data_IF_250879241263
#
_entry.id   IF_250879241263
#
_cell.length_a   1.000
_cell.length_b   1.000
_cell.length_c   1.000
_cell.angle_alpha   90.00
_cell.angle_beta   90.00
_cell.angle_gamma   90.00
#
_symmetry.space_group_name_H-M   'P 1'
#
loop_
_entity.id
_entity.type
_entity.pdbx_description
1 polymer ?
#
# COMPACT_ATOMS: atom_id res chain seq x y z
N UNK A 1 5.83 -94.49 -10.58
CA UNK A 1 6.05 -93.49 -11.69
C UNK A 1 5.48 -92.34 -12.03
N UNK A 2 5.87 -91.22 -12.45
CA UNK A 2 5.75 -89.34 -11.78
C UNK A 2 4.73 -89.24 -12.43
N UNK A 3 3.99 -88.66 -11.74
CA UNK A 3 3.17 -87.09 -11.98
C UNK A 3 3.02 -86.54 -11.03
N UNK A 4 2.78 -84.95 -11.08
CA UNK A 4 2.59 -83.89 -10.42
C UNK A 4 4.09 -83.10 -11.06
N UNK A 5 3.61 -82.14 -11.68
CA UNK A 5 3.09 -80.42 -12.24
C UNK A 5 3.45 -79.79 -10.76
N UNK A 6 4.57 -78.97 -12.04
CA UNK A 6 5.08 -77.51 -11.72
C UNK A 6 4.81 -76.91 -10.44
N UNK A 7 5.97 -76.46 -9.36
CA UNK A 7 6.83 -76.41 -8.70
C UNK A 7 7.47 -75.57 -9.03
N UNK A 8 7.31 -73.80 -8.54
CA UNK A 8 8.32 -72.83 -8.16
C UNK A 8 7.62 -71.89 -8.28
N UNK A 9 6.54 -71.16 -6.95
CA UNK A 9 6.77 -69.51 -7.00
C UNK A 9 7.60 -68.27 -6.71
N UNK A 10 7.31 -67.05 -8.00
CA UNK A 10 7.80 -66.19 -7.21
C UNK A 10 7.13 -64.83 -8.32
N UNK A 11 5.95 -64.42 -7.46
CA UNK A 11 5.95 -62.79 -8.42
C UNK A 11 6.40 -61.83 -7.22
N UNK A 12 7.78 -61.37 -7.60
CA UNK A 12 8.07 -60.01 -7.13
C UNK A 12 7.07 -58.76 -7.84
N UNK A 13 6.22 -58.22 -6.68
CA UNK A 13 5.41 -57.53 -6.73
C UNK A 13 6.03 -55.92 -7.52
N UNK A 14 5.39 -55.12 -8.15
CA UNK A 14 5.26 -53.70 -8.74
C UNK A 14 5.16 -53.20 -6.97
N UNK A 15 5.97 -51.99 -6.55
CA UNK A 15 5.27 -50.39 -6.14
C UNK A 15 6.04 -49.91 -5.89
N UNK A 16 6.74 -48.77 -6.81
CA UNK A 16 7.27 -47.18 -6.41
C UNK A 16 6.38 -46.77 -4.57
N UNK A 17 7.54 -46.09 -4.02
CA UNK A 17 7.36 -44.59 -3.92
C UNK A 17 8.20 -43.98 -3.66
N UNK A 18 8.51 -43.06 -4.35
CA UNK A 18 8.54 -41.31 -4.17
C UNK A 18 8.92 -41.43 -2.79
N UNK A 19 10.09 -41.26 -2.85
CA UNK A 19 11.20 -40.65 -1.86
C UNK A 19 11.42 -39.09 -2.06
N UNK A 20 10.10 -37.77 -1.65
CA UNK A 20 10.29 -36.63 -1.94
C UNK A 20 11.10 -36.46 -0.67
N UNK A 21 11.94 -35.46 -1.02
CA UNK A 21 12.30 -34.62 -0.30
C UNK A 21 11.89 -33.49 -0.05
N UNK A 22 11.07 -33.12 1.14
CA UNK A 22 10.43 -32.13 1.43
C UNK A 22 11.66 -31.11 1.55
N UNK A 23 11.38 -29.36 0.52
CA UNK A 23 11.66 -28.79 1.21
C UNK A 23 11.62 -28.36 2.17
N UNK A 24 12.70 -27.90 3.10
CA UNK A 24 12.87 -27.52 4.79
C UNK A 24 11.93 -26.11 4.62
N UNK A 25 10.86 -26.14 5.36
CA UNK A 25 9.89 -24.42 5.87
C UNK A 25 10.90 -23.62 6.33
N UNK A 26 11.86 -23.65 5.99
CA UNK A 26 13.02 -22.59 6.64
C UNK A 26 13.67 -21.77 5.64
N UNK A 27 13.23 -21.24 4.82
CA UNK A 27 13.55 -19.79 3.94
C UNK A 27 11.85 -18.72 4.27
N UNK A 28 11.82 -18.16 5.96
CA UNK A 28 11.30 -17.04 6.19
C UNK A 28 11.76 -15.99 5.84
N UNK A 29 11.88 -15.78 4.79
CA UNK A 29 12.39 -14.64 4.16
C UNK A 29 11.31 -13.17 4.66
N UNK A 30 10.79 -13.41 5.70
CA UNK A 30 10.46 -11.98 6.34
C UNK A 30 11.15 -10.83 5.88
N UNK A 31 10.39 -10.22 4.65
CA UNK A 31 10.66 -9.37 3.73
C UNK A 31 10.94 -8.43 5.21
N UNK A 32 12.20 -7.48 5.50
CA UNK A 32 11.78 -6.48 6.57
C UNK A 32 11.11 -5.04 6.14
N UNK A 33 10.33 -4.59 6.86
CA UNK A 33 9.99 -3.15 6.52
C UNK A 33 10.72 -2.37 5.45
N UNK A 34 10.84 -2.66 4.66
CA UNK A 34 11.76 -1.79 4.05
C UNK A 34 11.06 -1.09 2.28
N UNK A 35 10.34 -0.49 2.85
CA UNK A 35 9.10 0.09 1.84
C UNK A 35 9.84 1.54 1.31
N UNK A 36 11.18 2.02 2.35
CA UNK A 36 11.16 3.16 2.50
C UNK A 36 12.64 3.70 1.70
N UNK A 37 13.42 2.60 0.89
CA UNK A 37 14.73 2.47 0.68
C UNK A 37 14.86 3.57 -0.82
N UNK A 38 13.67 4.68 -1.21
CA UNK A 38 14.11 5.19 -2.14
C UNK A 38 13.80 6.94 -1.39
N UNK A 39 13.12 7.02 -0.48
CA UNK A 39 12.95 8.23 0.46
C UNK A 39 14.24 8.96 0.33
N UNK A 40 14.85 9.83 0.50
CA UNK A 40 16.39 10.72 0.73
C UNK A 40 16.54 10.70 2.36
N UNK A 41 18.16 9.75 2.85
CA UNK A 41 17.79 9.76 4.25
C UNK A 41 17.86 11.51 4.71
N UNK A 42 17.42 11.55 6.08
CA UNK A 42 18.40 12.43 6.94
C UNK A 42 19.71 12.90 6.74
N UNK A 43 19.82 13.94 6.38
CA UNK A 43 21.48 14.77 6.36
C UNK A 43 20.92 16.42 6.01
N UNK A 44 21.95 16.83 6.37
CA UNK A 44 22.13 18.61 6.76
C UNK A 44 21.53 19.48 6.06
N UNK A 45 21.03 19.17 4.87
CA UNK A 45 19.99 20.13 3.76
C UNK A 45 18.46 19.73 3.68
N UNK A 46 17.97 20.40 3.92
CA UNK A 46 16.43 19.98 4.42
C UNK A 46 15.45 20.54 2.57
N UNK A 47 16.37 21.37 2.24
CA UNK A 47 15.91 22.03 0.61
C UNK A 47 16.26 20.91 -0.44
N UNK A 48 17.62 20.29 -0.07
CA UNK A 48 18.02 19.20 -1.19
C UNK A 48 17.05 17.95 -0.64
N UNK A 49 17.10 17.54 0.50
CA UNK A 49 15.81 16.77 1.09
C UNK A 49 14.79 16.73 0.15
N UNK A 50 14.15 17.78 0.74
CA UNK A 50 12.76 17.85 0.03
C UNK A 50 12.50 17.81 -1.69
N UNK A 51 13.92 18.50 -2.44
CA UNK A 51 13.46 18.42 -3.86
C UNK A 51 13.76 16.87 -4.47
N UNK A 52 15.02 16.42 -3.25
CA UNK A 52 15.15 15.08 -4.14
C UNK A 52 13.70 13.89 -3.77
N UNK A 53 13.13 13.97 -2.85
CA UNK A 53 11.57 13.58 -2.51
C UNK A 53 10.55 13.68 -3.67
N UNK A 54 10.57 15.51 -3.98
CA UNK A 54 9.38 15.63 -4.58
C UNK A 54 9.86 15.17 -6.23
N UNK A 55 11.03 15.06 -6.23
CA UNK A 55 11.82 14.04 -7.79
C UNK A 55 11.08 12.65 -7.68
N UNK A 56 11.68 12.26 -6.79
CA UNK A 56 11.25 10.62 -6.81
C UNK A 56 9.98 10.02 -6.93
N UNK A 57 9.00 11.26 -6.60
CA UNK A 57 7.32 11.20 -6.19
C UNK A 57 7.23 11.69 -7.95
N UNK A 58 7.90 12.35 -8.60
CA UNK A 58 7.58 12.48 -10.05
C UNK A 58 7.70 11.53 -10.71
N UNK A 59 8.87 11.04 -10.66
CA UNK A 59 8.97 9.64 -11.62
C UNK A 59 8.30 8.32 -10.93
N UNK A 60 7.52 7.82 -10.12
CA UNK A 60 6.85 7.14 -9.28
C UNK A 60 5.60 7.56 -9.42
N UNK A 61 5.09 8.29 -10.19
CA UNK A 61 3.52 9.18 -10.25
C UNK A 61 3.12 9.16 -11.54
N UNK A 62 1.90 8.74 -11.63
CA UNK A 62 1.02 8.09 -13.16
C UNK A 62 1.26 9.37 -13.98
N UNK A 63 0.91 10.54 -13.67
CA UNK A 63 1.70 11.59 -14.31
C UNK A 63 2.37 12.90 -13.24
N UNK A 64 3.55 13.39 -13.85
CA UNK A 64 4.73 13.86 -12.50
C UNK A 64 4.09 15.42 -12.63
N UNK A 65 2.86 16.11 -13.51
CA UNK A 65 2.11 16.99 -12.99
C UNK A 65 1.14 16.80 -11.75
N UNK A 66 1.11 15.42 -11.49
CA UNK A 66 0.29 15.59 -10.43
C UNK A 66 1.32 16.38 -8.75
N UNK A 67 2.25 15.71 -8.91
CA UNK A 67 3.01 16.05 -7.53
C UNK A 67 3.08 17.72 -8.00
N UNK A 68 2.43 18.44 -7.28
CA UNK A 68 2.71 20.43 -7.19
C UNK A 68 2.93 20.69 -5.93
N UNK A 69 3.82 21.62 -5.55
CA UNK A 69 3.31 22.78 -4.64
C UNK A 69 2.82 23.97 -5.27
N UNK A 70 2.63 24.31 -6.28
CA UNK A 70 2.07 25.16 -6.83
C UNK A 70 1.02 25.75 -6.24
N UNK A 71 -0.25 24.90 -5.54
CA UNK A 71 -1.49 25.25 -5.26
C UNK A 71 -1.62 25.62 -3.72
N UNK A 72 -0.01 25.16 -3.45
CA UNK A 72 0.43 26.04 -1.79
C UNK A 72 0.79 27.00 -2.05
N UNK A 73 -0.20 28.12 -1.37
CA UNK A 73 0.37 29.76 -1.97
C UNK A 73 1.51 29.78 -0.43
N UNK A 74 2.98 29.17 -0.66
CA UNK A 74 3.82 29.11 -0.01
C UNK A 74 4.91 30.27 -0.06
N UNK A 75 4.84 31.01 1.17
CA UNK A 75 5.86 31.71 1.17
C UNK A 75 7.47 31.20 1.22
N UNK A 76 8.68 31.50 0.14
CA UNK A 76 9.57 31.07 -0.58
C UNK A 76 9.67 29.93 0.26
N UNK A 77 10.00 28.97 -0.19
CA UNK A 77 10.64 27.72 -0.02
C UNK A 77 10.00 27.28 1.88
N UNK A 78 9.11 27.56 2.56
CA UNK A 78 8.57 26.93 3.80
C UNK A 78 7.89 25.82 3.81
N UNK A 79 7.56 25.36 2.53
CA UNK A 79 6.58 23.38 2.53
C UNK A 79 8.22 23.24 1.58
N UNK A 80 8.92 23.56 1.37
CA UNK A 80 9.95 22.44 1.21
C UNK A 80 11.07 22.31 2.22
N UNK A 81 11.31 23.45 3.12
CA UNK A 81 11.71 23.05 4.66
C UNK A 81 11.09 22.22 4.93
N UNK A 82 9.52 22.30 5.02
CA UNK A 82 9.17 21.22 6.16
C UNK A 82 8.83 19.52 5.62
N UNK A 83 8.98 19.82 4.53
CA UNK A 83 9.06 18.61 3.78
C UNK A 83 10.40 18.04 4.11
N UNK A 84 11.42 18.48 4.26
CA UNK A 84 12.57 18.29 4.32
C UNK A 84 13.04 17.94 5.74
N UNK A 85 12.24 18.61 6.59
CA UNK A 85 12.18 18.35 7.95
C UNK A 85 11.28 16.76 8.06
N UNK A 86 10.14 16.80 7.66
CA UNK A 86 8.88 15.65 8.18
C UNK A 86 8.92 15.04 7.44
N UNK A 87 8.94 14.71 6.63
CA UNK A 87 8.24 13.98 5.38
C UNK A 87 8.67 12.73 5.76
N UNK A 88 9.65 12.01 6.36
CA UNK A 88 9.74 10.61 6.81
C UNK A 88 9.17 10.52 8.10
N UNK A 89 8.61 11.19 8.75
CA UNK A 89 7.90 10.52 10.09
C UNK A 89 6.28 10.78 9.29
N UNK A 90 6.29 11.34 8.79
CA UNK A 90 4.25 11.51 8.16
C UNK A 90 4.64 10.30 7.28
N UNK A 91 5.60 9.50 6.21
CA UNK A 91 5.96 8.52 5.95
C UNK A 91 5.78 7.10 6.72
N UNK A 92 6.67 7.19 7.78
CA UNK A 92 6.39 6.46 8.66
C UNK A 92 5.05 6.00 9.82
N UNK A 93 4.70 6.75 9.70
CA UNK A 93 3.15 7.03 9.97
C UNK A 93 1.83 6.12 8.95
N UNK A 94 2.27 6.63 7.69
CA UNK A 94 1.04 5.64 6.28
C UNK A 94 2.07 4.88 6.34
N UNK A 95 3.31 4.07 6.60
CA UNK A 95 3.51 2.79 6.51
C UNK A 95 3.27 2.08 7.92
N UNK A 96 2.93 2.49 9.09
CA UNK A 96 2.39 1.72 9.93
C UNK A 96 0.85 1.49 9.67
N UNK A 97 -0.19 2.78 9.22
CA UNK A 97 -1.35 2.32 8.73
C UNK A 97 -1.39 1.83 7.49
N UNK A 98 -0.48 1.32 6.91
CA UNK A 98 -0.39 0.52 5.76
C UNK A 98 -0.02 -0.69 6.05
N UNK A 99 0.99 -0.95 6.81
CA UNK A 99 1.12 -2.69 7.68
C UNK A 99 -0.05 -2.86 8.62
N UNK A 100 -0.69 -2.20 9.40
CA UNK A 100 -2.04 -2.37 9.99
C UNK A 100 -3.23 -3.20 8.95
N UNK A 101 -3.08 -2.45 7.70
CA UNK A 101 -4.23 -2.83 6.59
C UNK A 101 -3.56 -4.09 6.36
N UNK A 102 -2.34 -4.44 6.10
CA UNK A 102 -2.08 -5.66 5.60
C UNK A 102 -1.70 -6.93 6.47
N UNK A 103 -2.34 -6.57 7.54
CA UNK A 103 -2.15 -7.81 8.82
C UNK A 103 -2.94 -8.91 8.29
N UNK A 104 -4.12 -8.25 7.71
CA UNK A 104 -5.40 -9.44 7.55
C UNK A 104 -5.28 -10.66 6.44
N UNK A 105 -3.88 -9.90 5.49
CA UNK A 105 -3.76 -10.94 4.45
C UNK A 105 -2.63 -12.18 4.81
N UNK A 106 -2.57 -13.29 4.90
CA UNK A 106 -1.85 -14.31 4.52
C UNK A 106 -0.52 -13.75 4.10
N UNK A 107 0.67 -14.53 4.44
CA UNK A 107 1.81 -13.83 4.23
C UNK A 107 2.06 -14.18 2.86
N UNK A 108 1.40 -15.27 1.59
CA UNK A 108 1.90 -15.51 0.57
C UNK A 108 1.01 -14.45 -0.20
N UNK A 109 -0.30 -14.13 0.09
CA UNK A 109 -1.31 -13.05 -0.78
C UNK A 109 -1.44 -11.97 -0.35
N UNK A 110 0.03 -11.44 0.62
CA UNK A 110 -0.56 -10.11 0.83
C UNK A 110 0.79 -9.14 -0.31
N UNK A 111 -0.18 -8.67 -1.12
CA UNK A 111 0.54 -7.53 -2.09
C UNK A 111 1.55 -6.95 -1.52
N UNK A 112 2.48 -6.74 -2.58
CA UNK A 112 3.35 -6.01 -2.41
C UNK A 112 3.50 -4.66 -2.90
N UNK A 113 3.41 -3.64 -1.97
CA UNK A 113 2.82 -2.34 -2.04
C UNK A 113 3.85 -1.40 -1.27
N UNK A 114 4.03 0.00 -1.60
CA UNK A 114 4.81 0.94 -0.70
C UNK A 114 3.98 1.95 -1.09
N UNK A 115 3.84 3.20 -0.04
CA UNK A 115 3.29 4.39 0.48
C UNK A 115 4.14 5.54 0.35
N UNK A 116 3.41 6.48 0.36
CA UNK A 116 4.29 7.89 0.29
C UNK A 116 3.15 9.10 0.63
N UNK A 117 3.66 9.99 1.08
CA UNK A 117 2.91 11.27 1.57
C UNK A 117 3.28 12.03 0.10
N UNK A 118 2.07 12.48 -0.62
CA UNK A 118 2.39 13.37 -2.10
C UNK A 118 1.53 14.52 -1.57
N UNK A 119 2.31 16.06 -2.27
CA UNK A 119 1.45 17.19 -2.20
C UNK A 119 0.65 16.81 -3.94
N UNK A 120 -0.49 16.73 -3.51
CA UNK A 120 -1.16 16.09 -4.56
C UNK A 120 -2.05 17.28 -5.39
N UNK A 121 -1.95 17.51 -6.76
CA UNK A 121 -2.26 18.92 -7.33
C UNK A 121 -3.63 18.68 -7.31
N UNK A 122 -4.43 20.03 -7.41
CA UNK A 122 -5.40 20.07 -7.10
C UNK A 122 -6.51 19.45 -8.69
N UNK A 123 -5.80 19.76 -9.80
CA UNK A 123 -6.11 19.28 -11.08
C UNK A 123 -5.82 17.80 -11.31
N UNK A 124 -5.13 17.00 -10.34
CA UNK A 124 -5.42 15.74 -10.50
C UNK A 124 -6.60 15.16 -9.70
N UNK A 125 -8.13 15.91 -9.12
CA UNK A 125 -8.87 15.63 -8.72
C UNK A 125 -9.01 14.50 -7.78
N UNK A 126 -8.21 13.91 -6.96
CA UNK A 126 -8.12 12.92 -6.53
C UNK A 126 -7.13 13.17 -4.88
N UNK A 127 -7.28 12.54 -3.36
CA UNK A 127 -7.38 12.62 -2.36
C UNK A 127 -5.61 11.86 -2.54
N UNK A 128 -5.76 10.52 -3.16
CA UNK A 128 -5.34 9.78 -3.68
C UNK A 128 -4.61 8.67 -4.42
N UNK A 129 -3.77 7.89 -4.98
CA UNK A 129 -4.37 7.20 -6.63
C UNK A 129 -3.19 6.36 -6.06
N UNK A 130 -3.28 5.50 -6.56
CA UNK A 130 -3.02 4.19 -6.77
C UNK A 130 -2.06 3.65 -7.89
N UNK A 131 -0.70 3.61 -8.97
CA UNK A 131 0.32 2.96 -9.69
C UNK A 131 0.94 1.51 -9.18
N UNK A 132 -0.13 0.77 -10.57
CA UNK A 132 0.40 -0.63 -10.67
C UNK A 132 1.71 -0.60 -11.76
N UNK A 133 2.76 -0.97 -11.02
CA UNK A 133 4.39 -1.71 -11.47
C UNK A 133 4.63 -2.93 -10.46
N UNK A 134 6.17 -3.15 -10.80
CA UNK A 134 6.53 -4.13 -10.24
C UNK A 134 6.71 -4.33 -9.11
N UNK A 135 6.14 -2.76 -8.03
CA UNK A 135 6.20 -2.52 -6.85
C UNK A 135 5.00 -1.76 -7.05
N UNK A 136 4.00 -2.17 -7.13
CA UNK A 136 3.08 -0.72 -6.28
C UNK A 136 3.35 0.09 -5.41
N UNK A 137 2.85 1.08 -6.11
CA UNK A 137 3.26 2.38 -5.49
C UNK A 137 1.89 3.55 -5.18
N UNK A 138 1.33 3.22 -3.44
CA UNK A 138 0.46 4.00 -3.01
C UNK A 138 0.77 5.72 -3.02
N UNK A 139 0.30 6.67 -3.07
CA UNK A 139 0.60 8.02 -3.22
C UNK A 139 -0.44 8.13 -2.59
N UNK A 140 -0.28 9.46 -1.25
CA UNK A 140 -1.75 9.71 -1.02
C UNK A 140 -1.37 11.50 -0.22
N UNK A 141 -2.39 12.13 -0.10
CA UNK A 141 -2.42 13.85 0.11
C UNK A 141 -2.90 13.52 1.31
N UNK A 142 -1.93 13.28 2.65
CA UNK A 142 -2.28 13.91 4.21
C UNK A 142 -3.14 14.94 4.52
N UNK A 143 -2.19 15.88 3.63
CA UNK A 143 -3.12 16.96 4.21
C UNK A 143 -4.51 17.11 3.55
N UNK A 144 -4.90 16.57 2.37
CA UNK A 144 -6.37 16.50 2.35
C UNK A 144 -7.48 16.06 3.16
N UNK A 145 -6.64 15.11 3.92
CA UNK A 145 -7.73 14.28 4.74
C UNK A 145 -7.46 14.73 5.90
N UNK A 146 -8.11 14.80 7.08
CA UNK A 146 -7.83 14.62 8.53
C UNK A 146 -6.99 13.37 9.06
N UNK A 147 -6.07 13.64 10.23
CA UNK A 147 -5.36 12.38 10.27
C UNK A 147 -6.09 10.98 10.88
N UNK A 148 -6.72 11.13 11.72
CA UNK A 148 -7.56 10.20 11.94
C UNK A 148 -8.71 9.42 10.96
N UNK A 149 -8.35 10.02 10.25
CA UNK A 149 -9.16 9.31 8.73
C UNK A 149 -7.85 8.61 7.67
N UNK A 150 -7.08 8.83 8.01
CA UNK A 150 -5.74 8.15 6.61
C UNK A 150 -5.98 7.06 6.99
N UNK A 151 -6.56 6.36 7.60
CA UNK A 151 -6.65 4.54 7.47
C UNK A 151 -7.76 4.54 6.66
N UNK A 152 -8.84 5.27 6.96
CA UNK A 152 -9.80 4.89 5.54
C UNK A 152 -9.40 5.25 4.18
N UNK A 153 -8.72 6.56 3.50
CA UNK A 153 -8.12 6.83 2.41
C UNK A 153 -6.95 5.77 1.58
N UNK A 154 -5.84 5.33 2.79
CA UNK A 154 -4.81 4.25 2.19
C UNK A 154 -5.04 2.75 2.45
N UNK A 155 -7.07 2.66 3.17
CA UNK A 155 -7.58 1.39 2.60
C UNK A 155 -8.28 1.32 1.15
N UNK A 156 -8.74 2.53 0.94
CA UNK A 156 -9.25 2.66 -0.13
C UNK A 156 -8.11 2.53 -1.57
N UNK A 157 -6.81 3.84 -1.89
CA UNK A 157 -5.90 2.51 -2.68
C UNK A 157 -5.36 1.93 -2.02
N UNK A 158 -5.11 1.38 -1.33
CA UNK A 158 -4.96 -0.46 -1.33
C UNK A 158 -6.43 -1.44 -1.84
N UNK A 159 -7.43 -1.16 -1.73
CA UNK A 159 -8.06 -1.86 -2.73
C UNK A 159 -8.14 -1.59 -4.22
N UNK A 160 -7.41 -0.52 -4.45
CA UNK A 160 -7.15 -0.86 -6.30
C UNK A 160 -6.53 -1.94 -6.19
N UNK A 161 -4.87 -1.38 -5.29
CA UNK A 161 -4.02 -2.76 -5.86
C UNK A 161 -4.55 -3.89 -5.16
N UNK A 162 -5.42 -4.63 -4.40
CA UNK A 162 -5.87 -5.87 -3.94
C UNK A 162 -6.51 -6.40 -5.57
N UNK A 163 -7.33 -4.96 -6.17
CA UNK A 163 -8.24 -5.54 -6.79
C UNK A 163 -7.43 -6.07 -8.62
N UNK A 164 -6.42 -4.84 -8.45
CA UNK A 164 -5.24 -4.97 -9.91
C UNK A 164 -6.24 -4.12 -10.36
N UNK A 165 -7.12 -3.40 -10.37
CA UNK A 165 -8.01 -2.44 -11.12
C UNK A 165 -8.42 -1.19 -10.90
N UNK A 166 -8.40 -0.37 -11.46
CA UNK A 166 -8.56 1.62 -11.31
C UNK A 166 -9.82 2.06 -11.09
N UNK A 167 -10.83 0.60 -11.41
CA UNK A 167 -12.34 0.80 -11.11
C UNK A 167 -12.69 0.34 -9.79
N UNK A 168 -13.83 1.42 -9.66
CA UNK A 168 -14.65 0.46 -8.47
C UNK A 168 -16.03 -0.75 -8.53
N UNK A 169 -15.63 -1.58 -9.42
CA UNK A 169 -15.85 -2.80 -10.16
C UNK A 169 -16.05 -3.55 -8.54
N UNK A 170 -16.71 -4.85 -9.35
CA UNK A 170 -16.96 -6.09 -8.13
C UNK A 170 -15.62 -6.29 -7.47
N UNK A 171 -14.07 -6.63 -7.78
CA UNK A 171 -13.39 -6.36 -7.29
C UNK A 171 -13.22 -5.99 -6.30
N UNK A 172 -12.85 -4.29 -6.70
CA UNK A 172 -12.73 -3.31 -5.95
C UNK A 172 -13.58 -3.18 -4.55
N UNK A 173 -15.19 -3.25 -5.04
CA UNK A 173 -15.86 -3.55 -3.73
C UNK A 173 -15.77 -5.12 -3.33
N UNK A 174 -15.36 -6.16 -3.01
CA UNK A 174 -14.93 -7.22 -2.34
C UNK A 174 -13.46 -6.64 -1.61
N UNK A 175 -12.39 -5.98 -1.88
CA UNK A 175 -11.48 -5.84 -1.33
C UNK A 175 -11.52 -4.08 -0.44
N UNK A 176 -12.15 -3.64 -1.07
CA UNK A 176 -12.21 -2.17 0.14
C UNK A 176 -13.77 -2.68 1.11
N UNK A 177 -14.26 -3.85 1.16
CA UNK A 177 -15.13 -4.53 2.13
C UNK A 177 -14.17 -5.25 3.07
N UNK A 178 -13.58 -6.27 2.72
CA UNK A 178 -12.20 -7.24 3.44
C UNK A 178 -11.90 -5.86 4.22
N UNK A 179 -10.88 -5.11 3.62
CA UNK A 179 -10.06 -3.82 4.46
C UNK A 179 -11.05 -3.33 5.47
N UNK A 180 -11.68 -2.64 5.20
CA UNK A 180 -12.62 -1.93 6.00
C UNK A 180 -13.22 -2.97 6.76
N UNK A 181 -13.90 -4.09 7.08
CA UNK A 181 -14.32 -5.03 7.83
C UNK A 181 -12.65 -5.33 8.84
N UNK A 182 -12.00 -5.52 8.39
CA UNK A 182 -10.52 -5.97 9.69
C UNK A 182 -9.64 -4.73 9.97
N UNK A 183 -10.03 -3.46 9.69
CA UNK A 183 -10.06 -2.30 10.46
C UNK A 183 -11.12 -1.60 11.02
N UNK A 184 -12.55 -2.25 11.37
CA UNK A 184 -13.29 -1.74 12.00
C UNK A 184 -13.78 -0.50 11.09
N UNK A 185 -13.68 -0.20 10.01
CA UNK A 185 -13.71 0.85 9.25
C UNK A 185 -15.67 0.80 8.59
N UNK A 186 -16.39 1.91 8.55
CA UNK A 186 -17.60 1.18 7.76
C UNK A 186 -17.81 0.25 6.61
N UNK A 187 -17.69 -0.87 6.92
CA UNK A 187 -18.13 -1.90 5.62
C UNK A 187 -18.81 -0.91 4.87
N UNK A 188 -19.06 -1.38 2.78
CA UNK A 188 -19.51 -0.94 2.28
C UNK A 188 -21.18 -1.68 2.09
N UNK A 189 -22.16 -1.21 1.85
CA UNK A 189 -23.59 -2.16 1.66
C UNK A 189 -22.87 -2.79 0.11
N UNK A 190 -23.16 -4.22 0.33
CA UNK A 190 -22.96 -5.34 -0.98
C UNK A 190 -23.58 -5.01 -2.17
N UNK A 191 -24.11 -3.80 -2.41
CA UNK A 191 -24.77 -3.08 -3.67
C UNK A 191 -24.55 -1.82 -4.05
N UNK A 192 -23.45 -1.31 -3.05
CA UNK A 192 -23.00 -0.20 -3.16
C UNK A 192 -22.76 -0.06 -4.95
N UNK A 193 -22.72 1.40 -5.47
CA UNK A 193 -22.30 1.34 -7.31
C UNK A 193 -21.16 2.21 -6.66
N UNK A 194 -20.52 2.25 -7.92
CA UNK A 194 -19.22 2.90 -7.76
C UNK A 194 -18.85 4.15 -8.16
N UNK A 195 -20.25 4.86 -8.10
CA UNK A 195 -20.04 6.12 -7.38
C UNK A 195 -19.95 6.57 -5.95
N UNK A 196 -20.50 5.40 -5.47
CA UNK A 196 -20.33 5.54 -3.50
C UNK A 196 -19.13 5.42 -3.34
N UNK A 197 -18.92 3.47 -4.04
CA UNK A 197 -17.05 3.10 -3.84
C UNK A 197 -16.37 4.28 -4.26
N UNK A 198 -16.06 4.93 -5.14
CA UNK A 198 -15.17 6.22 -5.16
C UNK A 198 -14.84 6.78 -4.44
N UNK A 199 -16.09 7.14 -3.00
CA UNK A 199 -15.99 7.68 -1.92
C UNK A 199 -15.51 7.31 -0.88
N UNK A 200 -15.80 5.76 -0.60
CA UNK A 200 -15.71 5.02 0.80
C UNK A 200 -14.15 4.38 0.27
N UNK A 201 -13.72 4.45 1.92
CA UNK A 201 -14.78 4.68 3.68
C UNK A 201 -15.06 5.98 3.44
N UNK A 202 -16.04 6.58 3.67
CA UNK A 202 -16.30 8.26 4.06
C UNK A 202 -15.28 8.43 4.75
N UNK A 203 -14.38 9.64 4.69
CA UNK A 203 -13.36 10.70 4.92
C UNK A 203 -13.65 11.61 5.36
N UNK A 204 -13.06 12.54 6.42
CA UNK A 204 -13.69 13.90 6.66
C UNK A 204 -12.49 14.59 6.26
N UNK A 205 -12.86 15.35 5.37
CA UNK A 205 -12.15 16.80 4.56
C UNK A 205 -10.97 17.73 5.55
N UNK A 206 -10.17 18.06 5.42
CA UNK A 206 -9.21 18.87 5.84
C UNK A 206 -9.59 20.22 5.41
N UNK A 207 -10.58 21.24 6.43
CA UNK A 207 -10.61 22.18 5.24
C UNK A 207 -9.52 23.64 4.88
N UNK A 208 -8.30 23.10 5.55
CA UNK A 208 -7.43 23.79 4.88
C UNK A 208 -5.98 23.06 4.74
N UNK A 209 -5.99 22.29 3.39
CA UNK A 209 -5.00 21.10 3.20
C UNK A 209 -3.62 21.30 3.02
N UNK A 210 -3.51 22.59 2.45
CA UNK A 210 -2.28 23.56 2.44
C UNK A 210 -1.39 23.92 3.83
N UNK A 211 -2.39 24.21 4.35
CA UNK A 211 -1.38 23.80 6.38
C UNK A 211 -0.56 22.98 6.98
N UNK A 212 -1.36 21.48 6.58
CA UNK A 212 0.04 20.18 6.68
C UNK A 212 1.26 20.72 5.75
N UNK A 213 0.59 21.12 4.58
CA UNK A 213 2.12 21.29 3.55
C UNK A 213 3.25 22.44 4.38
N UNK A 214 2.78 23.34 4.67
CA UNK A 214 3.21 24.68 5.30
C UNK A 214 3.50 24.00 7.32
N UNK A 215 3.07 23.20 7.77
CA UNK A 215 3.75 22.82 9.00
C UNK A 215 2.99 23.78 9.63
N UNK A 216 1.82 24.04 9.59
CA UNK A 216 0.79 24.81 10.42
C UNK A 216 -0.25 23.66 11.37
N UNK A 217 -0.14 22.54 10.74
CA UNK A 217 -1.84 21.35 11.46
C UNK A 217 -0.88 20.34 12.21
N UNK A 218 -1.18 20.10 13.45
CA UNK A 218 -1.16 19.05 14.25
C UNK A 218 -1.52 17.84 13.32
N UNK A 219 -0.93 16.76 12.94
CA UNK A 219 -0.85 15.95 12.21
C UNK A 219 -0.55 14.20 12.72
N UNK A 220 0.42 14.24 13.78
CA UNK A 220 0.51 13.45 14.54
C UNK A 220 -0.58 12.06 14.89
N UNK A 221 -0.21 11.01 14.66
CA UNK A 221 -1.11 9.89 15.23
C UNK A 221 -0.86 9.61 16.66
N UNK A 222 -2.07 9.55 17.30
CA UNK A 222 -1.47 9.17 18.64
C UNK A 222 -1.46 7.37 18.14
N UNK A 223 -0.25 6.98 18.02
CA UNK A 223 -0.32 5.26 17.94
C UNK A 223 -0.62 4.28 19.24
#
# INVERSE_FOLDING_TARGET
>A
MIRDSHSDRKPTRNEHPSRHCAPSLSDQTVLPPATWQQAPAPGDDPLLRATQYLGLLRELAVQPSWISLDHIADPPGVALIWIGHHIHQVNQQLNAVLSDLLACFEAAQRPRVQIFAAPIATQAGVDGFCRDRSLTTLMVDPGRIVPADWPGLVAHELAHAVAGASGHGAEFAQAIAHLCLAQDLPVPAPNADAETLSHWPPCRRNPDPKQFWLGQTAWQLEL
#
